data_IF_689216400177
#
_entry.id   IF_689216400177
#
_cell.length_a   1.000
_cell.length_b   1.000
_cell.length_c   1.000
_cell.angle_alpha   90.00
_cell.angle_beta   90.00
_cell.angle_gamma   90.00
#
_symmetry.space_group_name_H-M   'P 1'
#
loop_
_entity.id
_entity.type
_entity.pdbx_description
1 polymer ?
#
# COMPACT_ATOMS: atom_id res chain seq x y z
N UNK A 1 13.51 -0.73 -19.13
CA UNK A 1 14.53 -0.06 -20.69
C UNK A 1 12.87 -0.33 -21.55
N UNK A 2 12.09 0.95 -21.61
CA UNK A 2 11.15 1.33 -22.26
C UNK A 2 11.08 0.73 -23.68
N UNK A 3 10.96 -0.34 -24.16
CA UNK A 3 10.15 -1.13 -25.24
C UNK A 3 9.42 -0.23 -26.23
N UNK A 4 8.91 0.86 -26.03
CA UNK A 4 8.00 1.33 -26.81
C UNK A 4 8.42 2.55 -27.70
N UNK A 5 9.77 2.99 -28.12
CA UNK A 5 9.71 3.99 -28.97
C UNK A 5 9.72 3.40 -29.95
N UNK A 6 9.28 4.08 -31.11
CA UNK A 6 9.08 4.09 -32.49
C UNK A 6 10.92 4.34 -32.97
N UNK A 7 10.97 3.45 -33.73
CA UNK A 7 12.48 3.82 -34.66
C UNK A 7 12.09 4.65 -35.62
N UNK A 8 13.69 5.20 -36.23
CA UNK A 8 13.41 6.81 -37.32
C UNK A 8 12.30 6.08 -38.53
N UNK A 9 12.18 5.32 -38.53
CA UNK A 9 11.38 4.24 -39.71
C UNK A 9 10.11 4.61 -39.78
N UNK A 10 9.38 3.93 -38.24
CA UNK A 10 8.71 4.00 -38.18
C UNK A 10 8.06 5.75 -37.99
N UNK A 11 8.94 6.37 -37.27
CA UNK A 11 8.10 7.52 -36.90
C UNK A 11 8.38 8.33 -38.92
N UNK A 12 8.96 8.10 -39.45
CA UNK A 12 8.81 8.31 -40.89
C UNK A 12 7.80 8.16 -41.75
N UNK A 13 6.85 6.84 -41.51
CA UNK A 13 6.08 5.69 -41.97
C UNK A 13 4.95 6.41 -41.11
N UNK A 14 4.96 6.98 -40.04
CA UNK A 14 4.07 7.77 -39.34
C UNK A 14 4.03 9.23 -39.70
N UNK A 15 4.28 9.70 -40.11
CA UNK A 15 4.43 11.36 -41.08
C UNK A 15 3.50 11.05 -42.13
N UNK A 16 3.91 10.01 -43.09
CA UNK A 16 3.27 9.31 -44.06
C UNK A 16 1.54 8.98 -43.78
N UNK A 17 1.43 8.56 -42.42
CA UNK A 17 0.40 8.06 -42.41
C UNK A 17 -1.03 9.26 -41.76
N UNK A 18 -0.11 9.98 -41.32
CA UNK A 18 -0.72 10.99 -40.97
C UNK A 18 -1.75 11.83 -41.87
N UNK A 19 -0.78 12.05 -42.90
CA UNK A 19 -1.06 13.26 -44.41
C UNK A 19 -2.14 12.17 -45.19
N UNK A 20 -2.07 10.73 -44.89
CA UNK A 20 -2.74 10.14 -45.74
C UNK A 20 -4.15 10.06 -45.03
N UNK A 21 -3.92 10.08 -43.56
CA UNK A 21 -5.68 9.96 -42.75
C UNK A 21 -6.16 11.23 -42.71
N UNK A 22 -4.96 12.92 -42.65
CA UNK A 22 -6.15 14.06 -42.91
C UNK A 22 -6.45 14.23 -44.28
N UNK A 23 -5.92 13.54 -45.45
CA UNK A 23 -6.43 13.53 -47.07
C UNK A 23 -7.14 12.79 -47.49
N UNK A 24 -7.70 11.34 -46.72
CA UNK A 24 -9.22 10.83 -46.15
C UNK A 24 -9.99 11.24 -45.61
N UNK A 25 -10.17 12.62 -44.32
CA UNK A 25 -10.63 13.27 -43.87
C UNK A 25 -11.40 14.64 -44.50
N UNK A 26 -10.26 14.64 -45.98
CA UNK A 26 -11.09 15.69 -46.98
C UNK A 26 -9.98 17.05 -46.83
N UNK A 27 -8.89 16.88 -46.46
CA UNK A 27 -8.23 17.93 -46.05
C UNK A 27 -6.85 17.60 -46.30
N UNK A 28 -5.58 18.37 -46.74
CA UNK A 28 -4.36 18.31 -47.12
C UNK A 28 -3.82 19.01 -46.16
N UNK A 29 -2.96 18.21 -45.99
CA UNK A 29 -1.57 18.17 -44.45
C UNK A 29 -0.30 18.68 -45.02
N UNK A 30 0.02 19.72 -44.50
CA UNK A 30 1.48 19.90 -45.01
C UNK A 30 2.75 18.50 -44.15
N UNK A 31 3.77 17.96 -45.07
CA UNK A 31 4.47 17.02 -44.66
C UNK A 31 5.49 17.28 -43.42
N UNK A 32 5.49 18.65 -43.32
CA UNK A 32 6.46 19.15 -42.18
C UNK A 32 5.80 19.26 -40.92
N UNK A 33 4.00 19.54 -40.81
CA UNK A 33 3.46 19.48 -39.98
C UNK A 33 3.32 18.37 -39.39
N UNK A 34 3.20 16.97 -40.24
CA UNK A 34 2.77 15.48 -40.06
C UNK A 34 4.30 14.97 -39.69
N UNK A 35 5.37 15.23 -39.99
CA UNK A 35 6.72 15.19 -39.21
C UNK A 35 7.08 15.63 -38.37
N UNK A 36 6.47 17.05 -37.43
CA UNK A 36 6.40 17.46 -35.73
C UNK A 36 4.86 16.65 -35.26
N UNK A 37 4.14 16.25 -35.77
CA UNK A 37 3.39 15.67 -35.11
C UNK A 37 3.43 14.09 -34.98
N UNK A 38 4.23 13.46 -35.60
CA UNK A 38 5.11 12.07 -35.63
C UNK A 38 5.98 11.64 -34.68
N UNK A 39 7.43 13.32 -34.54
CA UNK A 39 7.78 13.49 -33.48
C UNK A 39 7.22 13.23 -32.00
N UNK A 40 6.23 14.28 -31.52
CA UNK A 40 5.46 14.19 -30.28
C UNK A 40 4.66 12.86 -29.86
N UNK A 41 4.40 11.98 -31.11
CA UNK A 41 3.45 10.83 -30.70
C UNK A 41 4.36 9.57 -30.94
N UNK A 42 5.57 9.89 -31.24
CA UNK A 42 6.91 8.93 -31.22
C UNK A 42 7.19 8.11 -29.63
N UNK A 43 6.54 9.34 -28.63
CA UNK A 43 6.37 8.92 -26.80
C UNK A 43 5.14 7.42 -27.07
N UNK A 44 4.80 6.66 -27.70
CA UNK A 44 3.24 6.13 -27.56
C UNK A 44 3.55 4.97 -28.46
N UNK A 45 2.77 3.68 -28.16
CA UNK A 45 3.00 2.64 -28.94
C UNK A 45 2.44 3.04 -29.96
N UNK A 46 3.07 2.03 -31.02
CA UNK A 46 2.36 2.17 -33.07
C UNK A 46 0.80 1.78 -33.21
N UNK A 47 0.89 0.65 -32.02
CA UNK A 47 -0.85 0.00 -32.06
C UNK A 47 -1.81 1.30 -31.39
N UNK A 48 -1.37 1.79 -30.35
CA UNK A 48 -2.41 3.12 -30.18
C UNK A 48 -2.05 3.67 -30.95
N UNK A 49 -1.44 4.74 -31.31
CA UNK A 49 -1.39 6.36 -32.36
C UNK A 49 -2.50 5.55 -33.94
N UNK A 50 -2.28 4.29 -34.58
CA UNK A 50 -2.91 3.98 -35.07
C UNK A 50 -4.23 3.83 -34.90
N UNK A 51 -4.68 3.08 -33.85
CA UNK A 51 -6.26 2.73 -33.86
C UNK A 51 -6.78 4.27 -33.51
N UNK A 52 -6.25 5.50 -32.59
CA UNK A 52 -6.42 6.74 -32.60
C UNK A 52 -6.90 7.23 -33.89
N UNK A 53 -5.31 6.78 -34.90
CA UNK A 53 -5.83 7.69 -35.97
C UNK A 53 -6.48 7.47 -36.66
N UNK A 54 -7.35 5.74 -36.50
CA UNK A 54 -8.38 5.17 -36.74
C UNK A 54 -9.56 5.81 -36.85
N UNK A 55 -9.89 5.92 -35.39
CA UNK A 55 -11.12 6.77 -34.49
C UNK A 55 -10.90 8.04 -35.28
N UNK A 56 -10.10 9.03 -35.32
CA UNK A 56 -9.99 9.89 -36.08
C UNK A 56 -11.03 9.90 -37.08
N UNK A 57 -10.67 9.22 -38.17
CA UNK A 57 -11.42 9.00 -39.54
C UNK A 57 -12.70 8.57 -39.24
N UNK A 58 -13.24 8.41 -38.60
CA UNK A 58 -14.72 7.32 -38.27
C UNK A 58 -15.71 8.62 -37.33
N UNK A 59 -15.13 9.32 -36.48
CA UNK A 59 -15.84 10.16 -35.22
C UNK A 59 -15.39 11.46 -35.33
N UNK A 60 -14.11 12.04 -35.81
CA UNK A 60 -13.84 13.80 -35.62
C UNK A 60 -15.17 14.42 -37.08
N UNK A 61 -15.35 15.40 -36.98
CA UNK A 61 -16.17 16.10 -37.96
C UNK A 61 -15.52 17.42 -37.70
N UNK A 62 -14.42 17.32 -38.73
CA UNK A 62 -14.01 18.55 -38.96
C UNK A 62 -12.01 17.96 -39.61
N UNK A 63 -10.86 18.45 -39.48
CA UNK A 63 -9.82 18.81 -39.71
C UNK A 63 -9.35 18.30 -38.81
N UNK A 64 -8.22 17.23 -39.10
CA UNK A 64 -6.87 15.81 -38.25
C UNK A 64 -6.43 17.46 -37.66
N UNK A 65 -6.39 17.39 -35.66
CA UNK A 65 -5.67 18.19 -35.10
C UNK A 65 -4.72 17.80 -34.17
N UNK A 66 -3.81 17.94 -33.81
CA UNK A 66 -2.91 17.29 -33.00
C UNK A 66 -3.89 16.49 -31.70
N UNK A 67 -4.85 17.68 -30.98
CA UNK A 67 -5.18 17.71 -30.00
C UNK A 67 -6.38 16.13 -30.60
N UNK A 68 -7.26 16.22 -31.29
CA UNK A 68 -8.05 15.35 -31.83
C UNK A 68 -6.91 13.54 -31.76
N UNK A 69 -6.72 13.91 -31.81
CA UNK A 69 -5.27 12.61 -31.93
C UNK A 69 -4.88 12.47 -30.41
N UNK A 70 -4.21 13.11 -29.79
CA UNK A 70 -3.71 12.87 -28.21
C UNK A 70 -4.94 12.77 -27.53
N UNK A 71 -6.21 12.86 -27.45
CA UNK A 71 -7.27 12.65 -27.02
C UNK A 71 -7.62 10.95 -26.63
N UNK A 72 -7.75 10.64 -28.49
CA UNK A 72 -7.95 9.22 -28.04
C UNK A 72 -6.42 8.20 -27.76
N UNK A 73 -5.53 9.03 -28.02
CA UNK A 73 -4.13 7.77 -27.51
C UNK A 73 -4.35 8.22 -25.85
N UNK A 74 -4.91 9.38 -25.11
CA UNK A 74 -4.96 9.44 -23.91
C UNK A 74 -5.99 8.48 -23.24
N UNK A 75 -7.57 8.25 -24.01
CA UNK A 75 -8.13 7.47 -23.98
C UNK A 75 -8.10 6.22 -23.64
N UNK A 76 -6.92 5.89 -24.54
CA UNK A 76 -6.46 4.39 -24.50
C UNK A 76 -5.05 4.24 -23.50
N UNK A 77 -4.72 4.82 -22.61
CA UNK A 77 -3.67 4.91 -21.68
C UNK A 77 -4.19 4.03 -19.98
N UNK A 78 -5.13 3.50 -20.38
CA UNK A 78 -5.58 2.28 -19.16
C UNK A 78 -5.94 3.31 -18.40
N UNK A 79 -6.02 3.82 -17.86
CA UNK A 79 -6.51 4.72 -16.72
C UNK A 79 -7.95 5.36 -16.68
N UNK A 80 -8.43 4.53 -15.82
CA UNK A 80 -10.08 4.27 -14.93
C UNK A 80 -10.93 5.95 -15.54
N UNK A 81 -12.05 6.36 -15.77
CA UNK A 81 -12.39 7.79 -15.41
C UNK A 81 -12.63 8.26 -13.96
N UNK A 82 -12.69 9.26 -13.88
CA UNK A 82 -12.81 10.22 -12.65
C UNK A 82 -14.17 9.08 -11.87
N UNK A 83 -15.17 9.03 -12.43
CA UNK A 83 -16.18 8.25 -11.94
C UNK A 83 -15.59 6.74 -11.56
N UNK A 84 -15.44 6.31 -11.95
CA UNK A 84 -14.68 4.70 -11.86
C UNK A 84 -13.49 4.95 -10.95
N UNK A 85 -12.54 5.82 -11.13
CA UNK A 85 -11.41 6.10 -9.97
C UNK A 85 -12.02 6.08 -8.53
N UNK A 86 -13.15 6.99 -8.86
CA UNK A 86 -14.13 7.57 -7.16
C UNK A 86 -14.76 5.93 -6.78
N UNK A 87 -14.90 5.24 -7.80
CA UNK A 87 -15.69 3.79 -7.32
C UNK A 87 -14.69 2.93 -6.79
N UNK A 88 -13.32 2.77 -7.61
CA UNK A 88 -12.30 2.14 -6.95
C UNK A 88 -11.67 2.39 -5.66
N UNK A 89 -11.54 3.89 -5.60
CA UNK A 89 -11.39 4.80 -4.42
C UNK A 89 -12.07 3.82 -3.15
N UNK A 90 -13.23 4.36 -3.09
CA UNK A 90 -14.77 3.96 -2.17
C UNK A 90 -14.19 2.25 -1.78
N UNK A 91 -14.50 1.44 -2.55
CA UNK A 91 -14.02 0.09 -2.66
C UNK A 91 -12.35 -0.29 -1.87
N UNK A 92 -11.54 0.75 -2.39
CA UNK A 92 -10.05 0.29 -1.66
C UNK A 92 -10.22 1.33 0.32
N UNK A 93 -11.64 1.80 0.57
CA UNK A 93 -11.72 2.44 2.07
C UNK A 93 -12.23 1.07 2.40
N UNK A 94 -12.67 -0.30 2.56
CA UNK A 94 -13.16 -0.96 2.62
C UNK A 94 -12.19 -1.96 2.97
N UNK A 95 -11.34 -2.40 4.10
CA UNK A 95 -10.22 -3.17 4.59
C UNK A 95 -10.72 -4.50 4.42
N UNK A 96 -12.03 -5.27 4.25
CA UNK A 96 -11.82 -6.60 3.93
C UNK A 96 -11.72 -6.27 2.49
N UNK A 97 -11.81 -5.28 1.45
CA UNK A 97 -11.63 -5.53 0.39
C UNK A 97 -9.80 -5.57 -0.49
N UNK A 98 -10.10 -6.33 -1.61
CA UNK A 98 -8.77 -6.45 -2.10
C UNK A 98 -9.02 -5.75 -3.76
N UNK A 99 -8.24 -4.42 -3.98
CA UNK A 99 -8.39 -3.77 -4.69
C UNK A 99 -7.53 -3.45 -5.69
N UNK A 100 -7.58 -3.83 -7.28
CA UNK A 100 -6.36 -3.24 -7.89
C UNK A 100 -6.51 -1.62 -8.12
N UNK A 101 -5.86 -1.05 -8.21
CA UNK A 101 -5.83 0.42 -8.12
C UNK A 101 -4.59 1.11 -8.65
N UNK A 102 -4.54 2.69 -8.92
CA UNK A 102 -3.90 3.13 -9.31
C UNK A 102 -2.86 3.95 -8.82
N UNK A 103 -1.57 4.26 -8.86
CA UNK A 103 -1.35 5.26 -7.85
C UNK A 103 -1.82 6.98 -7.71
N UNK A 104 -2.19 7.24 -8.73
CA UNK A 104 -2.91 8.51 -9.14
C UNK A 104 -4.40 8.29 -8.13
N UNK A 105 -5.01 7.62 -8.23
CA UNK A 105 -6.41 7.10 -7.27
C UNK A 105 -5.53 6.62 -5.80
N UNK A 106 -4.81 6.19 -5.39
CA UNK A 106 -4.67 6.00 -3.91
C UNK A 106 -3.91 7.80 -3.42
N UNK A 107 -3.15 8.49 -4.45
CA UNK A 107 -2.69 10.15 -4.02
C UNK A 107 -3.91 11.00 -4.24
N UNK A 108 -4.29 10.52 -5.02
CA UNK A 108 -6.24 11.36 -4.78
C UNK A 108 -7.18 11.78 -3.64
N UNK A 109 -6.71 10.13 -3.28
CA UNK A 109 -8.07 9.50 -1.92
C UNK A 109 -6.89 10.42 -0.64
N UNK A 110 -6.09 10.60 -0.79
CA UNK A 110 -4.80 11.33 0.30
C UNK A 110 -6.11 12.79 0.57
N UNK A 111 -6.39 13.71 -0.49
CA UNK A 111 -6.70 15.11 -0.50
C UNK A 111 -8.12 14.49 -0.05
N UNK A 112 -9.03 13.69 -0.01
CA UNK A 112 -10.66 13.27 0.31
C UNK A 112 -10.73 12.72 1.29
N UNK A 113 -9.94 11.91 2.18
CA UNK A 113 -9.69 11.63 3.34
C UNK A 113 -10.13 12.08 4.51
N UNK A 114 -9.58 13.48 4.24
CA UNK A 114 -9.68 14.50 5.98
C UNK A 114 -11.43 14.31 5.83
N UNK A 115 -12.05 15.09 4.44
CA UNK A 115 -13.10 15.19 4.78
C UNK A 115 -14.24 13.95 4.50
N UNK A 116 -14.22 13.30 3.95
CA UNK A 116 -14.36 11.73 3.89
C UNK A 116 -14.80 11.24 5.44
N UNK A 117 -13.88 11.03 5.93
CA UNK A 117 -14.11 11.24 7.63
C UNK A 117 -14.93 12.27 8.07
N UNK A 118 -14.86 13.38 8.17
CA UNK A 118 -15.80 14.08 8.65
C UNK A 118 -17.34 13.55 8.22
N UNK A 119 -17.64 12.99 7.32
CA UNK A 119 -18.60 12.43 6.90
C UNK A 119 -19.49 12.74 5.19
N UNK A 120 -18.83 13.60 5.07
CA UNK A 120 -19.34 14.35 3.73
C UNK A 120 -18.55 13.76 2.61
N UNK A 121 -19.48 13.12 2.32
CA UNK A 121 -19.34 11.99 0.90
C UNK A 121 -19.22 13.21 -0.75
N UNK A 122 -20.19 14.06 -0.54
CA UNK A 122 -20.10 14.98 -1.56
C UNK A 122 -18.96 15.88 -1.93
N UNK A 123 -18.37 16.46 -0.53
CA UNK A 123 -17.14 17.23 -0.66
C UNK A 123 -16.08 16.58 -0.92
N UNK A 124 -16.23 15.17 0.10
CA UNK A 124 -15.08 14.36 -0.46
C UNK A 124 -15.08 13.75 -2.30
N UNK A 125 -15.68 13.62 -2.56
CA UNK A 125 -15.84 13.21 -4.34
C UNK A 125 -15.66 14.48 -4.91
N UNK A 126 -15.56 15.71 -4.79
CA UNK A 126 -15.30 16.83 -5.39
C UNK A 126 -13.35 16.88 -5.33
N UNK A 127 -13.59 16.95 -4.05
CA UNK A 127 -11.85 16.88 -3.87
C UNK A 127 -10.90 15.77 -4.38
N UNK A 128 -11.46 14.65 -4.50
CA UNK A 128 -11.09 13.20 -4.67
C UNK A 128 -11.41 13.85 -6.82
N UNK A 129 -12.05 13.89 -7.17
CA UNK A 129 -11.99 14.15 -8.49
C UNK A 129 -11.35 15.15 -9.25
N UNK A 130 -10.59 16.34 -8.65
CA UNK A 130 -10.08 17.57 -9.18
C UNK A 130 -8.89 17.29 -8.81
N UNK A 131 -7.78 16.35 -7.78
CA UNK A 131 -6.65 15.95 -7.46
C UNK A 131 -6.54 14.94 -8.48
N UNK A 132 -7.68 14.07 -8.93
CA UNK A 132 -7.27 12.86 -9.46
C UNK A 132 -7.05 13.20 -11.09
N UNK A 133 -7.90 14.31 -11.34
CA UNK A 133 -7.66 14.88 -12.79
C UNK A 133 -6.01 15.25 -12.90
N UNK A 134 -5.88 16.36 -11.90
CA UNK A 134 -4.86 16.89 -12.17
C UNK A 134 -3.34 15.80 -12.19
N UNK A 135 -3.62 15.03 -11.22
CA UNK A 135 -2.21 13.84 -11.11
C UNK A 135 -2.49 13.03 -12.55
N UNK A 136 -3.73 12.77 -13.27
CA UNK A 136 -3.60 12.33 -14.30
C UNK A 136 -3.39 13.00 -15.43
N UNK A 137 -3.47 14.08 -16.13
CA UNK A 137 -2.94 15.89 -16.37
C UNK A 137 -1.55 15.61 -16.16
N UNK A 138 -0.90 15.30 -15.34
CA UNK A 138 0.71 15.30 -14.82
C UNK A 138 1.20 13.95 -15.40
N UNK A 139 0.84 12.74 -15.35
CA UNK A 139 0.83 12.31 -15.81
C UNK A 139 1.32 11.65 -17.06
N UNK A 140 0.02 12.45 -17.90
CA UNK A 140 -0.28 12.37 -19.53
C UNK A 140 0.89 13.09 -19.99
N UNK A 141 1.04 14.57 -19.39
CA UNK A 141 2.26 15.54 -19.80
C UNK A 141 3.87 14.56 -19.74
N UNK A 142 3.79 14.06 -18.48
CA UNK A 142 5.54 13.18 -18.99
C UNK A 142 5.37 12.07 -19.57
N UNK A 143 3.95 11.46 -20.09
CA UNK A 143 3.95 10.82 -21.02
C UNK A 143 4.25 9.14 -20.57
N UNK A 144 3.76 9.49 -18.85
CA UNK A 144 4.37 8.40 -18.12
C UNK A 144 3.13 7.01 -17.75
N UNK A 145 3.81 6.05 -18.36
CA UNK A 145 3.00 4.76 -18.24
C UNK A 145 1.83 4.50 -16.39
N UNK A 146 0.85 4.12 -17.11
CA UNK A 146 -0.35 3.66 -16.21
C UNK A 146 0.35 2.64 -15.38
N UNK A 147 0.38 2.66 -13.71
CA UNK A 147 0.98 1.45 -12.98
C UNK A 147 -0.28 1.37 -11.90
N UNK A 148 -0.70 -0.05 -12.46
CA UNK A 148 -1.28 -0.56 -11.75
C UNK A 148 -0.43 -1.63 -10.09
N UNK A 149 -1.51 -1.77 -9.09
CA UNK A 149 -0.96 -2.41 -7.92
C UNK A 149 -1.84 -3.03 -6.94
N UNK A 150 -1.69 -4.01 -6.40
CA UNK A 150 -2.74 -4.79 -5.94
C UNK A 150 -2.62 -4.11 -4.49
N UNK A 151 -4.08 -3.12 -3.81
CA UNK A 151 -4.08 -2.95 -2.91
C UNK A 151 -4.83 -4.35 -1.93
N UNK A 152 -4.03 -5.13 -0.82
CA UNK A 152 -4.48 -6.31 -0.29
C UNK A 152 -5.33 -6.19 0.75
N UNK A 153 -6.56 -6.79 0.88
CA UNK A 153 -7.58 -6.40 1.88
C UNK A 153 -7.41 -7.94 2.51
N UNK A 154 -8.15 -8.21 3.85
CA UNK A 154 -8.15 -8.88 4.47
C UNK A 154 -8.93 -10.18 4.62
N UNK A 155 -9.69 -10.20 3.57
CA UNK A 155 -10.81 -11.76 3.13
C UNK A 155 -9.68 -12.22 2.48
N UNK A 156 -9.04 -13.48 2.59
CA UNK A 156 -8.29 -14.26 1.57
C UNK A 156 -9.23 -14.89 0.29
N UNK A 157 -10.78 -14.92 0.12
CA UNK A 157 -11.33 -15.42 -0.80
C UNK A 157 -11.23 -14.03 -1.79
N UNK A 158 -11.64 -13.01 -1.50
CA UNK A 158 -11.63 -11.63 -1.81
C UNK A 158 -10.60 -11.18 -2.54
N UNK A 159 -9.28 -11.79 -2.12
CA UNK A 159 -7.86 -11.52 -2.31
C UNK A 159 -7.56 -12.09 -3.49
N UNK A 160 -7.86 -13.40 -3.75
CA UNK A 160 -7.86 -14.64 -4.79
C UNK A 160 -8.42 -13.69 -6.17
N UNK A 161 -10.13 -14.12 -6.18
CA UNK A 161 -11.01 -13.69 -7.10
C UNK A 161 -10.17 -11.76 -7.50
N UNK A 162 -10.18 -10.92 -6.64
CA UNK A 162 -9.42 -9.37 -7.19
C UNK A 162 -8.15 -9.62 -8.03
N UNK A 163 -7.34 -10.89 -7.68
CA UNK A 163 -5.89 -10.51 -8.42
C UNK A 163 -6.39 -11.42 -9.48
N UNK A 164 -7.18 -12.85 -9.69
CA UNK A 164 -7.29 -13.46 -11.01
C UNK A 164 -8.28 -12.32 -11.68
N UNK A 165 -9.02 -11.36 -11.56
CA UNK A 165 -9.61 -10.79 -12.22
C UNK A 165 -8.91 -9.61 -12.95
N UNK A 166 -7.86 -8.82 -12.02
CA UNK A 166 -7.17 -8.08 -12.45
C UNK A 166 -6.14 -8.51 -13.71
N UNK A 167 -6.07 -9.52 -13.76
CA UNK A 167 -4.88 -10.65 -14.96
C UNK A 167 -5.57 -10.87 -15.95
N UNK A 168 -7.14 -11.23 -15.68
CA UNK A 168 -8.21 -11.34 -16.64
C UNK A 168 -8.26 -9.73 -17.89
N UNK A 169 -8.48 -8.77 -16.84
CA UNK A 169 -8.32 -7.52 -17.30
C UNK A 169 -7.28 -7.36 -17.60
N UNK A 170 -5.79 -8.06 -17.72
CA UNK A 170 -4.31 -7.24 -17.94
C UNK A 170 -4.03 -5.64 -17.46
N UNK A 171 -4.86 -5.51 -15.79
CA UNK A 171 -4.17 -4.41 -15.08
C UNK A 171 -2.89 -4.76 -14.91
N UNK A 172 -3.02 -5.99 -14.10
CA UNK A 172 -1.48 -6.56 -13.88
C UNK A 172 -1.22 -7.88 -14.92
N UNK A 173 0.16 -8.26 -14.98
CA UNK A 173 0.58 -9.66 -15.77
C UNK A 173 0.43 -10.71 -15.03
N UNK A 174 0.29 -11.91 -15.59
CA UNK A 174 0.32 -13.16 -15.55
C UNK A 174 1.14 -13.42 -14.52
N UNK A 175 2.27 -12.80 -14.49
CA UNK A 175 3.65 -13.24 -13.48
C UNK A 175 3.28 -12.38 -12.47
N UNK A 176 2.95 -11.54 -12.55
CA UNK A 176 2.56 -10.65 -11.12
C UNK A 176 1.99 -11.05 -10.34
N UNK A 177 0.62 -11.20 -11.06
CA UNK A 177 -0.51 -12.24 -10.33
C UNK A 177 -0.24 -13.58 -10.11
N UNK A 178 0.48 -14.67 -10.52
CA UNK A 178 0.92 -15.96 -9.72
C UNK A 178 2.01 -15.58 -8.32
N UNK A 179 2.56 -14.25 -8.92
CA UNK A 179 3.52 -14.16 -7.74
C UNK A 179 2.53 -13.37 -6.75
N UNK A 180 1.51 -12.57 -6.70
CA UNK A 180 1.02 -11.98 -5.64
C UNK A 180 0.01 -13.61 -4.69
N UNK A 181 -0.16 -14.24 -5.85
CA UNK A 181 -1.09 -15.26 -5.34
C UNK A 181 -0.21 -16.64 -4.26
N UNK A 182 1.16 -16.76 -4.56
CA UNK A 182 2.47 -17.24 -3.97
C UNK A 182 2.98 -16.59 -2.78
N UNK A 183 2.79 -15.60 -2.79
CA UNK A 183 3.13 -14.71 -1.61
C UNK A 183 2.01 -14.55 -0.64
N UNK A 184 0.78 -14.57 -1.12
CA UNK A 184 -0.53 -14.94 0.13
C UNK A 184 -0.61 -16.23 0.26
N UNK A 185 -0.16 -17.22 0.07
CA UNK A 185 0.37 -18.85 0.04
C UNK A 185 0.91 -18.31 2.04
N UNK A 186 0.04 -17.98 2.51
CA UNK A 186 0.56 -18.18 3.99
C UNK A 186 0.03 -19.41 4.19
N UNK A 187 1.09 -20.49 4.51
CA UNK A 187 0.92 -21.89 5.13
C UNK A 187 -0.48 -21.56 6.23
N UNK A 188 -1.05 -22.50 6.19
CA UNK A 188 -2.35 -22.98 7.27
C UNK A 188 -1.96 -22.40 8.57
N UNK A 189 -2.45 -22.40 9.32
CA UNK A 189 -1.41 -22.08 10.68
C UNK A 189 -1.39 -23.55 11.54
N UNK A 190 -0.39 -24.39 11.37
CA UNK A 190 -0.15 -25.39 12.33
C UNK A 190 -1.20 -25.54 13.32
N UNK A 191 -1.01 -26.93 13.59
CA UNK A 191 -1.83 -26.87 14.98
C UNK A 191 -1.00 -27.26 15.95
N UNK A 192 0.39 -27.36 15.96
CA UNK A 192 1.21 -26.49 16.91
C UNK A 192 1.17 -25.25 16.87
N UNK A 193 0.97 -24.22 16.12
CA UNK A 193 1.02 -22.70 15.85
C UNK A 193 -0.64 -22.18 16.62
N UNK A 194 -1.45 -23.02 16.86
CA UNK A 194 -2.86 -22.63 17.01
C UNK A 194 -2.79 -23.40 18.14
N UNK A 195 -1.85 -24.55 18.96
CA UNK A 195 -1.97 -24.41 20.24
C UNK A 195 -0.89 -23.24 21.15
N UNK A 196 0.11 -23.04 20.65
CA UNK A 196 0.55 -21.88 21.15
C UNK A 196 -0.41 -20.63 21.55
N UNK A 197 -1.02 -19.98 20.40
CA UNK A 197 -2.07 -19.38 20.29
C UNK A 197 -2.96 -19.14 21.48
N UNK A 198 -3.63 -20.41 21.49
CA UNK A 198 -4.77 -21.03 22.40
C UNK A 198 -4.00 -20.51 24.13
N UNK A 199 -2.63 -20.85 24.56
CA UNK A 199 -1.88 -20.49 25.52
C UNK A 199 -2.14 -18.83 25.53
N UNK A 200 -2.13 -18.49 24.44
CA UNK A 200 -2.39 -16.44 24.92
C UNK A 200 -3.78 -16.44 25.44
N UNK A 201 -4.87 -17.10 24.75
CA UNK A 201 -6.22 -16.51 24.53
C UNK A 201 -6.88 -17.42 25.24
N UNK A 202 -6.51 -17.99 26.41
CA UNK A 202 -7.01 -18.99 27.53
C UNK A 202 -7.81 -20.03 26.77
N UNK A 203 -7.67 -20.39 25.25
CA UNK A 203 -8.34 -21.76 24.57
C UNK A 203 -7.52 -22.51 23.89
N UNK A 204 -7.00 -23.61 24.81
CA UNK A 204 -5.87 -24.34 24.29
C UNK A 204 -6.54 -25.48 23.61
N UNK A 205 -5.72 -25.58 22.28
CA UNK A 205 -5.84 -26.54 21.33
C UNK A 205 -4.57 -27.57 21.71
N UNK A 206 -5.38 -28.72 21.51
CA UNK A 206 -3.99 -29.77 21.57
C UNK A 206 -2.96 -29.80 21.03
N UNK A 207 -1.60 -29.27 21.69
CA UNK A 207 -0.36 -29.75 20.92
C UNK A 207 0.19 -31.27 20.14
N UNK A 208 0.90 -31.14 19.19
CA UNK A 208 2.00 -32.35 19.07
C UNK A 208 2.71 -32.78 20.53
N UNK A 209 3.16 -34.06 20.23
CA UNK A 209 3.97 -34.71 21.00
C UNK A 209 5.52 -33.80 21.42
N UNK A 210 5.76 -33.26 20.48
CA UNK A 210 7.21 -33.18 20.38
C UNK A 210 6.49 -31.20 20.61
N UNK A 211 6.03 -30.68 20.57
CA UNK A 211 5.64 -29.17 21.37
C UNK A 211 5.17 -29.54 22.85
N UNK A 212 4.51 -30.11 23.07
CA UNK A 212 4.11 -30.27 24.70
C UNK A 212 5.91 -30.66 25.16
N UNK A 213 6.51 -31.61 24.93
CA UNK A 213 8.13 -31.80 25.41
C UNK A 213 8.75 -30.31 25.80
N UNK A 214 8.69 -29.71 24.43
CA UNK A 214 9.29 -28.45 24.74
C UNK A 214 8.54 -27.57 25.30
N UNK A 215 6.79 -27.45 25.48
CA UNK A 215 6.21 -26.64 26.49
C UNK A 215 6.66 -27.15 27.61
N UNK A 216 7.16 -27.98 28.69
CA UNK A 216 7.00 -28.73 29.55
C UNK A 216 8.73 -28.24 30.17
N UNK A 217 9.42 -28.14 29.51
CA UNK A 217 10.95 -27.36 29.05
C UNK A 217 11.05 -26.16 29.65
N UNK A 218 9.75 -25.54 29.04
CA UNK A 218 9.86 -24.23 29.48
C UNK A 218 8.72 -23.48 30.52
N UNK A 219 7.87 -24.29 31.05
CA UNK A 219 7.59 -24.28 32.16
C UNK A 219 8.27 -24.52 33.78
N UNK A 220 9.41 -25.68 33.34
CA UNK A 220 10.39 -25.91 33.99
C UNK A 220 11.62 -24.74 34.33
N UNK A 221 11.67 -24.21 33.53
CA UNK A 221 12.51 -23.17 33.23
C UNK A 221 11.78 -21.54 34.05
N UNK A 222 10.40 -21.41 33.69
CA UNK A 222 10.04 -20.48 34.39
C UNK A 222 9.66 -20.75 36.30
N UNK A 223 9.04 -21.84 36.40
CA UNK A 223 8.55 -22.49 37.71
C UNK A 223 10.18 -22.25 38.53
N UNK A 224 11.22 -22.77 37.95
CA UNK A 224 12.71 -22.35 38.63
C UNK A 224 12.76 -20.96 38.85
N UNK A 225 12.47 -20.21 37.95
CA UNK A 225 12.65 -18.49 37.63
C UNK A 225 11.97 -17.91 38.68
N UNK A 226 10.92 -18.17 38.86
CA UNK A 226 9.59 -17.88 40.13
C UNK A 226 10.35 -18.03 41.32
N UNK A 227 10.84 -19.01 41.84
CA UNK A 227 11.36 -19.99 42.68
C UNK A 227 12.60 -19.00 43.33
N UNK A 228 13.25 -18.96 42.31
CA UNK A 228 14.61 -18.04 42.66
C UNK A 228 14.38 -16.34 42.94
N UNK A 229 13.70 -15.94 42.04
CA UNK A 229 12.98 -14.52 42.82
C UNK A 229 12.29 -14.92 43.59
N UNK A 230 11.59 -15.85 44.27
CA UNK A 230 10.99 -15.63 45.24
C UNK A 230 11.98 -15.72 46.61
N UNK A 231 13.23 -16.19 46.91
CA UNK A 231 14.47 -16.49 47.33
C UNK A 231 14.96 -15.49 47.55
N UNK A 232 15.44 -14.90 46.52
CA UNK A 232 15.44 -13.58 46.30
C UNK A 232 14.78 -12.41 47.12
N UNK A 233 13.60 -12.06 47.07
CA UNK A 233 12.21 -11.47 47.85
C UNK A 233 12.86 -11.83 49.42
N UNK A 234 12.81 -12.58 49.29
CA UNK A 234 12.78 -12.98 51.03
C UNK A 234 13.89 -13.08 51.18
N UNK A 235 15.11 -13.05 50.75
CA UNK A 235 16.51 -12.39 51.69
C UNK A 235 16.34 -11.12 51.34
N UNK A 236 16.20 -10.41 50.47
CA UNK A 236 15.97 -8.44 50.27
C UNK A 236 14.95 -8.26 51.62
N UNK A 237 13.94 -9.31 51.99
CA UNK A 237 13.02 -8.48 52.91
C UNK A 237 13.93 -8.92 54.24
N UNK A 238 14.60 -10.52 54.29
CA UNK A 238 15.16 -10.14 55.97
C UNK A 238 16.06 -9.06 55.73
N UNK A 239 17.74 -8.80 55.22
CA UNK A 239 18.17 -8.04 55.00
C UNK A 239 17.36 -6.17 55.19
N UNK A 240 16.52 -6.12 54.43
CA UNK A 240 15.64 -4.90 55.08
C UNK A 240 15.57 -4.86 56.35
N UNK A 241 14.70 -5.83 57.18
CA UNK A 241 14.26 -5.96 58.42
C UNK A 241 15.91 -5.51 59.40
N UNK A 242 16.95 -6.26 59.12
CA UNK A 242 18.52 -6.11 59.80
C UNK A 242 18.90 -5.12 59.53
N UNK A 243 18.74 -4.38 58.62
CA UNK A 243 19.27 -2.76 58.67
C UNK A 243 18.49 -1.73 59.10
N UNK A 244 16.73 -1.84 59.10
CA UNK A 244 15.84 -1.17 59.61
C UNK A 244 16.09 -0.98 61.16
N UNK A 245 16.41 -2.43 62.14
CA UNK A 245 16.83 -2.45 63.31
C UNK A 245 17.87 -1.83 63.89
N UNK A 246 18.84 -1.63 62.75
CA UNK A 246 20.58 -1.31 63.07
C UNK A 246 19.93 -0.08 63.39
N UNK A 247 19.40 0.98 62.10
CA UNK A 247 18.95 2.14 61.89
C UNK A 247 18.30 2.70 63.43
N UNK A 248 17.42 1.70 63.70
CA UNK A 248 16.31 2.45 64.94
C UNK A 248 17.48 1.95 66.06
N UNK A 249 18.41 1.15 66.54
CA UNK A 249 19.00 1.67 67.14
C UNK A 249 20.01 2.05 67.49
N UNK A 250 20.68 2.79 66.12
CA UNK A 250 21.58 3.96 66.07
C UNK A 250 21.10 5.05 66.75
N UNK A 251 19.83 4.91 66.12
CA UNK A 251 19.04 6.62 66.27
C UNK A 251 19.06 6.26 67.96
N UNK A 252 18.39 5.72 68.53
CA UNK A 252 18.13 5.40 69.95
C UNK A 252 19.65 5.58 70.71
N UNK A 253 20.73 5.22 70.54
CA UNK A 253 21.87 5.47 71.05
C UNK A 253 22.44 7.50 70.46
N UNK A 254 21.89 7.63 69.57
CA UNK A 254 22.28 9.14 69.17
C UNK A 254 21.05 9.86 70.17
N UNK A 255 19.75 9.49 70.45
CA UNK A 255 19.00 10.32 71.33
C UNK A 255 19.62 10.35 72.66
N UNK A 256 20.03 9.25 73.40
CA UNK A 256 20.99 8.73 74.54
C UNK A 256 21.72 10.18 74.99
N UNK A 257 22.44 9.78 73.78
CA UNK A 257 23.70 10.76 74.52
C UNK A 257 23.70 11.82 74.03
N UNK A 258 22.50 12.50 73.22
CA UNK A 258 21.88 13.98 73.32
C UNK A 258 21.30 14.13 74.25
N UNK A 259 20.58 13.34 75.27
CA UNK A 259 20.45 13.91 76.71
C UNK A 259 21.10 13.72 77.30
N UNK A 260 21.65 12.75 77.44
CA UNK A 260 23.12 12.96 78.56
C UNK A 260 23.93 14.36 78.06
N UNK A 261 23.95 15.04 77.16
CA UNK A 261 24.71 16.10 76.65
C UNK A 261 23.88 17.25 77.37
N UNK A 262 22.48 17.12 77.10
CA UNK A 262 21.56 18.50 77.68
C UNK A 262 21.90 18.32 79.03
N UNK A 263 21.83 17.16 79.69
CA UNK A 263 21.63 16.96 81.52
C UNK A 263 23.50 17.71 81.62
N UNK A 264 24.21 17.53 80.87
CA UNK A 264 25.54 18.10 81.92
C UNK A 264 26.30 19.58 81.44
N UNK A 265 25.15 20.42 80.76
CA UNK A 265 25.36 21.76 79.97
C UNK A 265 24.07 22.38 81.38
N UNK A 266 23.32 22.00 82.16
CA UNK A 266 22.26 22.93 83.10
C UNK A 266 23.34 22.51 84.68
#
# INVERSE_FOLDING_TARGET
MSTFEMNDAQVAGLSSAIVATAEAMGHEMNPGTAAIMAEDLCAYPVSVVRAALKACRLEVKGKLVMGEIMQRVQAADGRPGKDEAWSIALTAADEIETVVITSEIQQAMTAAAPILRLGDKVGARMAFMDAYARLVKTARAEAAPVSWSVSLGFDPGRRVLAIESAVRMQLITQQAGTQYLADLRIAPITSDGQAIAGLLTGSPVEASPSLRKKLAEVREIVDAAKARNERLRLKKVKAARVDTYLRKRKARKAIAAAQCKEANHG
#
